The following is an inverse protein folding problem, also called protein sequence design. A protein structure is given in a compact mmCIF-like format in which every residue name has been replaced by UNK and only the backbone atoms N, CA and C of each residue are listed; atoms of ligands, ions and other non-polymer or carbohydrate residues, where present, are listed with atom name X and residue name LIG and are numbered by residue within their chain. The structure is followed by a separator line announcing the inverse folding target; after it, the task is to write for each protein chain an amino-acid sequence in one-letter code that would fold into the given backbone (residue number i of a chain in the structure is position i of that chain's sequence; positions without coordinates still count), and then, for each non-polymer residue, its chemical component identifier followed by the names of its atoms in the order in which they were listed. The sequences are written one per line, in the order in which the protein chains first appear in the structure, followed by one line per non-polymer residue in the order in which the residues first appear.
data_IF_159806670382
#
_entry.id   IF_159806670382
#
_cell.length_a   1.000
_cell.length_b   1.000
_cell.length_c   1.000
_cell.angle_alpha   90.00
_cell.angle_beta   90.00
_cell.angle_gamma   90.00
#
_symmetry.space_group_name_H-M   'P 1'
#
loop_
_entity.id
_entity.type
_entity.pdbx_description
1 polymer ?
#
# COMPACT_ATOMS: atom_id res chain seq x y z
N UNK A 1 -30.45 -43.04 29.76
CA UNK A 1 -29.72 -42.15 29.30
C UNK A 1 -28.21 -42.71 29.17
N UNK A 2 -28.07 -43.45 28.03
CA UNK A 2 -27.00 -43.96 27.90
C UNK A 2 -25.38 -43.38 27.76
N UNK A 3 -24.40 -43.40 28.48
CA UNK A 3 -23.10 -42.94 28.52
C UNK A 3 -22.53 -43.29 27.14
N UNK A 4 -21.72 -43.15 26.42
CA UNK A 4 -21.08 -43.47 25.52
C UNK A 4 -19.53 -43.07 25.93
N UNK A 5 -19.00 -44.46 25.68
CA UNK A 5 -17.55 -44.56 26.23
C UNK A 5 -16.47 -43.67 24.94
N UNK A 6 -15.64 -42.81 25.42
CA UNK A 6 -14.32 -42.29 24.82
C UNK A 6 -13.43 -43.27 24.43
N UNK A 7 -13.33 -43.74 23.29
CA UNK A 7 -12.23 -44.53 23.06
C UNK A 7 -10.66 -43.88 23.17
N UNK A 8 -9.96 -43.62 23.61
CA UNK A 8 -9.02 -43.02 24.13
C UNK A 8 -7.78 -43.76 23.57
N UNK A 9 -7.88 -44.78 23.35
CA UNK A 9 -6.30 -45.95 22.57
C UNK A 9 -6.12 -45.44 21.17
N UNK A 10 -7.19 -45.10 20.18
CA UNK A 10 -7.14 -44.26 18.92
C UNK A 10 -6.55 -43.15 18.80
N UNK A 11 -6.44 -42.69 20.14
CA UNK A 11 -6.25 -40.93 19.41
C UNK A 11 -4.51 -40.99 19.89
N UNK A 12 -4.18 -41.71 20.73
CA UNK A 12 -2.96 -41.61 21.63
C UNK A 12 -1.85 -42.26 20.38
N UNK A 13 -2.41 -42.72 19.04
CA UNK A 13 -1.77 -43.10 17.86
C UNK A 13 -1.49 -42.25 16.90
N UNK A 14 -2.11 -41.27 16.93
CA UNK A 14 -1.91 -40.22 15.54
C UNK A 14 -1.30 -38.92 16.46
N UNK A 15 -0.32 -38.94 17.47
CA UNK A 15 0.03 -37.89 18.22
C UNK A 15 1.59 -38.22 17.92
N UNK A 16 1.76 -39.34 17.16
CA UNK A 16 3.07 -39.84 17.06
C UNK A 16 3.88 -39.95 15.95
N UNK A 17 3.09 -38.78 14.96
CA UNK A 17 3.44 -38.33 14.35
C UNK A 17 3.39 -38.96 12.87
N UNK A 18 2.63 -40.62 12.67
CA UNK A 18 2.43 -41.36 11.36
C UNK A 18 1.31 -41.21 11.03
N UNK A 19 1.14 -40.09 10.62
CA UNK A 19 -0.22 -39.51 9.90
C UNK A 19 0.46 -39.92 8.27
N UNK A 20 -0.39 -40.59 7.66
CA UNK A 20 -0.39 -40.30 6.04
C UNK A 20 -0.54 -39.14 5.03
N UNK A 21 -0.77 -37.92 6.11
CA UNK A 21 -1.47 -36.95 5.61
C UNK A 21 -0.41 -35.71 5.64
N UNK A 22 0.71 -36.23 6.32
CA UNK A 22 1.46 -34.62 6.28
C UNK A 22 3.07 -35.28 5.76
N UNK A 23 3.33 -35.10 4.67
CA UNK A 23 4.54 -35.13 3.44
C UNK A 23 5.26 -33.79 4.44
N UNK A 24 6.71 -34.33 5.27
CA UNK A 24 8.15 -33.71 5.82
C UNK A 24 8.27 -32.59 4.38
N UNK A 25 8.56 -31.15 4.72
CA UNK A 25 9.10 -30.37 4.08
C UNK A 25 10.63 -30.93 4.08
N UNK A 26 11.52 -30.88 2.90
CA UNK A 26 12.72 -31.22 2.38
C UNK A 26 13.57 -29.93 3.30
N UNK A 27 14.39 -30.26 3.91
CA UNK A 27 15.53 -29.55 4.77
C UNK A 27 16.50 -28.73 3.82
N UNK A 28 16.69 -27.16 4.53
CA UNK A 28 17.55 -26.41 3.37
C UNK A 28 18.99 -26.65 3.21
N UNK A 29 19.84 -26.27 2.19
CA UNK A 29 21.22 -26.65 1.42
C UNK A 29 21.50 -25.53 1.51
N UNK A 30 22.33 -25.25 2.00
CA UNK A 30 23.52 -23.49 2.02
C UNK A 30 25.14 -24.21 1.78
N UNK A 31 25.71 -23.44 1.26
CA UNK A 31 25.73 -22.49 -0.04
C UNK A 31 27.18 -23.02 -0.61
N UNK A 32 27.51 -22.76 -2.28
CA UNK A 32 28.91 -22.67 -2.62
C UNK A 32 29.16 -21.11 -3.43
N UNK A 33 29.83 -20.43 -2.80
CA UNK A 33 30.72 -19.29 -3.38
C UNK A 33 31.86 -20.00 -4.39
N UNK A 34 32.18 -19.13 -5.39
CA UNK A 34 33.47 -18.35 -6.15
C UNK A 34 33.10 -17.63 -6.94
N UNK A 35 34.30 -16.62 -7.25
CA UNK A 35 33.93 -15.25 -7.60
C UNK A 35 35.22 -14.59 -9.26
N UNK A 36 34.36 -14.15 -9.77
CA UNK A 36 35.87 -13.37 -10.37
C UNK A 36 35.07 -11.61 -10.57
N UNK A 37 35.99 -10.38 -10.11
CA UNK A 37 36.78 -9.69 -10.34
C UNK A 37 35.97 -8.67 -11.45
N UNK A 38 36.04 -7.35 -11.11
CA UNK A 38 37.14 -5.90 -11.10
C UNK A 38 37.29 -5.65 -12.34
N UNK A 39 38.24 -4.70 -13.02
CA UNK A 39 37.41 -2.96 -12.87
C UNK A 39 37.93 -2.92 -13.98
N UNK A 40 37.97 -1.51 -14.79
CA UNK A 40 36.93 -0.32 -14.70
C UNK A 40 36.66 0.73 -15.65
N UNK A 41 36.28 1.67 -15.77
CA UNK A 41 36.33 2.83 -16.21
C UNK A 41 35.99 3.04 -17.92
N UNK A 42 35.12 4.10 -18.46
CA UNK A 42 34.98 4.69 -19.46
C UNK A 42 34.11 5.91 -19.06
N UNK A 43 34.27 7.69 -18.58
CA UNK A 43 33.64 8.80 -19.25
C UNK A 43 34.48 8.82 -20.47
N UNK A 44 33.96 10.22 -21.60
CA UNK A 44 33.21 11.16 -21.29
C UNK A 44 31.73 11.15 -22.13
N UNK A 45 31.24 12.91 -22.41
CA UNK A 45 31.78 14.34 -22.38
C UNK A 45 30.46 14.70 -22.53
N UNK A 46 30.30 15.76 -21.81
CA UNK A 46 29.10 17.12 -21.77
C UNK A 46 29.51 17.76 -22.96
N UNK A 47 28.12 17.86 -23.50
CA UNK A 47 28.27 18.45 -24.75
C UNK A 47 27.09 19.39 -24.49
N UNK A 48 27.36 20.92 -24.28
CA UNK A 48 26.42 22.12 -24.16
C UNK A 48 25.97 22.06 -25.36
N UNK A 49 25.08 22.83 -26.00
CA UNK A 49 24.22 23.87 -26.89
C UNK A 49 23.84 25.34 -26.18
N UNK A 50 24.84 26.19 -26.82
CA UNK A 50 24.90 27.82 -26.80
C UNK A 50 23.51 28.27 -27.86
N UNK A 51 22.46 28.73 -26.58
CA UNK A 51 21.49 29.47 -26.74
C UNK A 51 21.94 30.90 -26.80
N UNK A 52 21.80 31.77 -28.11
CA UNK A 52 21.65 33.26 -28.72
C UNK A 52 20.16 33.98 -27.98
N UNK A 53 20.68 34.57 -27.09
CA UNK A 53 18.87 35.51 -26.89
C UNK A 53 19.00 37.11 -27.48
N UNK A 54 18.49 36.89 -28.36
CA UNK A 54 17.82 38.48 -28.70
C UNK A 54 16.13 39.18 -28.54
N UNK A 55 16.09 40.26 -28.16
CA UNK A 55 15.14 40.80 -28.29
C UNK A 55 13.84 41.03 -27.69
N UNK A 56 13.65 41.71 -27.27
CA UNK A 56 12.62 42.90 -26.85
C UNK A 56 11.23 42.25 -25.94
N UNK A 57 11.06 43.05 -25.44
CA UNK A 57 9.89 43.03 -24.30
C UNK A 57 8.72 44.05 -24.72
N UNK A 58 7.10 43.22 -24.84
CA UNK A 58 6.64 44.18 -24.70
C UNK A 58 5.15 43.04 -24.19
N UNK A 59 5.18 42.99 -22.51
CA UNK A 59 3.67 41.60 -22.67
C UNK A 59 3.88 41.58 -21.00
N UNK A 60 4.34 42.90 -20.00
CA UNK A 60 4.72 42.61 -18.11
C UNK A 60 2.82 42.27 -17.50
N UNK A 61 1.73 42.62 -18.01
CA UNK A 61 0.54 42.59 -17.36
C UNK A 61 -0.47 41.30 -17.94
N UNK A 62 -0.28 40.67 -18.74
CA UNK A 62 -1.00 39.35 -19.72
C UNK A 62 0.07 38.24 -19.43
N UNK A 63 1.09 38.29 -18.73
CA UNK A 63 2.44 37.05 -18.65
C UNK A 63 1.96 36.49 -17.16
N UNK A 64 1.54 37.40 -16.02
CA UNK A 64 1.18 37.27 -14.53
C UNK A 64 0.29 36.22 -14.39
N UNK A 65 -0.63 36.26 -15.74
CA UNK A 65 -1.83 35.74 -14.91
C UNK A 65 -1.92 33.94 -15.64
N UNK A 66 -0.68 34.15 -16.90
CA UNK A 66 -0.55 33.35 -17.60
C UNK A 66 0.36 31.74 -17.27
N UNK A 67 1.89 32.58 -16.25
CA UNK A 67 2.52 32.25 -15.75
C UNK A 67 1.31 31.78 -14.20
N UNK A 68 1.00 32.15 -13.22
CA UNK A 68 0.39 31.56 -12.20
C UNK A 68 -0.85 30.39 -12.73
N UNK A 69 -1.22 30.58 -14.07
CA UNK A 69 -2.30 29.41 -14.58
C UNK A 69 -1.56 27.55 -14.83
N UNK A 70 -0.44 28.33 -15.32
CA UNK A 70 0.79 27.60 -15.90
C UNK A 70 1.03 26.94 -14.50
N UNK A 71 1.65 27.21 -13.57
CA UNK A 71 2.10 27.04 -12.45
C UNK A 71 1.15 26.16 -11.13
N UNK A 72 0.01 26.78 -11.49
CA UNK A 72 -1.14 26.22 -10.68
C UNK A 72 -1.69 24.73 -11.72
N UNK A 73 -1.67 24.96 -13.06
CA UNK A 73 -1.82 23.80 -13.66
C UNK A 73 -0.76 22.50 -13.88
N UNK A 74 0.37 23.05 -13.66
CA UNK A 74 1.79 21.94 -13.10
C UNK A 74 1.60 21.46 -11.67
N UNK A 75 1.45 22.06 -11.07
CA UNK A 75 1.27 21.58 -9.75
C UNK A 75 -0.05 20.71 -9.59
N UNK A 76 -0.86 20.96 -10.28
CA UNK A 76 -2.31 20.02 -9.69
C UNK A 76 -1.92 19.04 -10.55
N UNK A 77 -1.38 18.93 -12.04
CA UNK A 77 -1.06 17.79 -12.50
C UNK A 77 0.31 16.69 -11.44
N UNK A 78 1.17 17.72 -10.75
CA UNK A 78 2.09 16.82 -10.21
C UNK A 78 1.49 15.90 -9.20
N UNK A 79 0.49 16.76 -8.14
CA UNK A 79 -0.18 16.63 -6.81
C UNK A 79 -1.42 14.90 -7.99
N UNK A 80 -1.69 15.20 -9.13
CA UNK A 80 -3.09 14.41 -9.22
C UNK A 80 -1.97 12.85 -9.86
N UNK A 81 -0.67 12.83 -10.23
CA UNK A 81 0.11 11.72 -10.58
C UNK A 81 1.01 11.77 -9.54
N UNK A 82 1.00 12.19 -8.60
CA UNK A 82 1.00 11.37 -6.91
C UNK A 82 -0.10 10.91 -5.81
N UNK A 83 -1.17 11.19 -6.28
CA UNK A 83 -2.18 10.78 -5.64
C UNK A 83 -2.75 9.43 -6.84
N UNK A 84 -2.36 9.48 -7.86
CA UNK A 84 -2.71 8.00 -8.81
C UNK A 84 -1.69 7.03 -8.46
N UNK A 85 -0.52 7.06 -8.34
CA UNK A 85 0.46 6.69 -7.84
C UNK A 85 0.52 5.91 -6.30
N UNK A 86 -0.34 6.73 -5.20
CA UNK A 86 -0.82 5.75 -4.14
C UNK A 86 -1.92 4.92 -4.28
N UNK A 87 -3.05 5.47 -5.17
CA UNK A 87 -3.75 5.00 -4.96
C UNK A 87 -3.37 3.08 -5.99
N UNK A 88 -3.05 3.09 -6.90
CA UNK A 88 -2.41 2.08 -8.02
C UNK A 88 -1.20 1.20 -6.60
N UNK A 89 -0.30 2.26 -6.05
CA UNK A 89 0.38 1.31 -4.66
C UNK A 89 -0.56 0.30 -3.76
N UNK A 90 -1.48 1.38 -3.19
CA UNK A 90 -2.84 0.86 -1.99
C UNK A 90 -3.69 -0.46 -3.00
N UNK A 91 -3.95 -0.33 -4.09
CA UNK A 91 -4.40 -1.47 -4.98
C UNK A 91 -3.35 -2.59 -5.42
N UNK A 92 -2.81 -2.57 -5.64
CA UNK A 92 -1.50 -3.96 -5.44
C UNK A 92 -1.45 -4.10 -4.17
N UNK A 93 -1.45 -3.37 -2.98
CA UNK A 93 -1.34 -4.18 -1.62
C UNK A 93 -2.41 -4.61 -1.57
N UNK A 94 -3.62 -4.27 -1.46
CA UNK A 94 -4.91 -4.58 -0.63
C UNK A 94 -5.36 -6.03 -1.65
N UNK A 95 -5.07 -6.18 -3.01
CA UNK A 95 -5.29 -7.07 -3.64
C UNK A 95 -4.67 -8.54 -3.45
N UNK A 96 -3.19 -8.23 -3.14
CA UNK A 96 -2.87 -9.62 -1.70
C UNK A 96 -3.54 -9.86 -0.67
N UNK A 97 -3.63 -11.35 0.08
CA UNK A 97 -4.74 -11.50 0.69
C UNK A 97 -3.67 -12.10 1.69
N UNK A 98 -3.45 -11.37 2.95
CA UNK A 98 -2.81 -11.23 4.21
C UNK A 98 -2.88 -12.62 4.98
N UNK A 99 -2.22 -13.21 4.86
CA UNK A 99 -2.74 -14.37 6.46
C UNK A 99 -2.86 -13.87 8.15
N UNK A 100 -2.26 -13.03 8.10
CA UNK A 100 -2.08 -12.06 9.82
C UNK A 100 -3.69 -11.15 9.82
N UNK A 101 -4.19 -11.78 11.23
CA UNK A 101 -5.58 -11.42 11.94
C UNK A 101 -4.72 -9.96 12.50
N UNK A 102 -5.62 -9.08 11.92
CA UNK A 102 -6.05 -7.76 13.46
C UNK A 102 -7.21 -7.47 13.18
N UNK A 103 -6.93 -7.65 14.92
CA UNK A 103 -7.99 -7.32 16.02
C UNK A 103 -8.22 -5.61 16.41
N UNK A 104 -9.31 -4.76 16.01
CA UNK A 104 -9.00 -3.13 16.34
C UNK A 104 -10.55 -2.90 16.90
N UNK A 105 -10.58 -2.99 18.18
CA UNK A 105 -11.62 -2.09 19.11
C UNK A 105 -12.06 -0.41 18.22
N UNK A 106 -13.22 -1.11 17.49
CA UNK A 106 -13.49 0.13 17.30
C UNK A 106 -15.38 0.61 18.52
N UNK A 107 -15.56 1.76 18.06
CA UNK A 107 -17.18 2.31 18.53
C UNK A 107 -18.57 1.82 17.76
N UNK A 108 -19.19 1.80 18.47
CA UNK A 108 -20.78 1.58 17.63
C UNK A 108 -20.91 2.53 16.31
N UNK A 109 -20.50 3.54 16.13
CA UNK A 109 -20.48 5.13 15.47
C UNK A 109 -19.46 4.89 14.29
N UNK A 110 -18.12 4.47 14.58
CA UNK A 110 -17.10 3.97 13.49
C UNK A 110 -17.90 2.54 12.85
N UNK A 111 -18.40 1.12 13.77
CA UNK A 111 -19.03 0.70 12.68
C UNK A 111 -20.16 0.90 12.26
N UNK A 112 -21.04 1.90 12.42
CA UNK A 112 -22.09 2.37 11.44
C UNK A 112 -21.53 2.36 10.45
N UNK A 113 -20.39 3.84 10.27
CA UNK A 113 -19.97 5.16 9.30
C UNK A 113 -19.29 3.48 8.01
N UNK A 114 -18.38 2.68 9.02
CA UNK A 114 -17.90 1.91 8.29
C UNK A 114 -18.97 0.98 6.97
N UNK A 115 -19.92 0.46 7.98
CA UNK A 115 -21.04 -0.70 7.16
C UNK A 115 -21.78 0.66 6.21
N UNK A 116 -21.86 1.65 6.37
CA UNK A 116 -22.62 2.58 5.34
C UNK A 116 -22.07 3.00 4.30
N UNK A 117 -20.43 3.01 4.64
CA UNK A 117 -19.63 2.87 3.17
C UNK A 117 -19.34 1.82 2.34
N UNK A 118 -19.87 0.57 3.14
CA UNK A 118 -19.76 -0.54 2.57
C UNK A 118 -20.94 -1.13 1.21
N UNK A 119 -21.86 -0.36 1.98
CA UNK A 119 -23.18 -0.13 1.36
C UNK A 119 -23.31 0.46 -0.22
N UNK A 120 -22.92 1.64 0.64
CA UNK A 120 -22.62 2.27 -0.88
C UNK A 120 -22.07 2.40 -1.93
N UNK A 121 -20.89 1.19 -1.73
CA UNK A 121 -19.92 1.29 -2.69
C UNK A 121 -20.88 -0.46 -3.24
N UNK A 122 -21.03 -0.88 -2.42
CA UNK A 122 -21.75 -2.51 -3.42
C UNK A 122 -22.98 -1.62 -4.08
N UNK A 123 -24.14 -0.69 -3.83
CA UNK A 123 -24.97 -0.29 -4.52
C UNK A 123 -24.38 0.44 -5.73
N UNK A 124 -22.84 1.19 -5.83
CA UNK A 124 -22.33 1.69 -6.91
C UNK A 124 -21.81 0.59 -7.77
N UNK A 125 -21.23 -0.25 -7.52
CA UNK A 125 -20.90 -1.44 -8.28
C UNK A 125 -21.90 -2.64 -8.05
N UNK A 126 -22.92 -2.79 -8.11
CA UNK A 126 -23.93 -3.62 -7.86
C UNK A 126 -24.26 -4.31 -9.78
N UNK A 127 -24.13 -3.60 -10.66
CA UNK A 127 -24.39 -4.03 -11.82
C UNK A 127 -22.62 -4.66 -12.92
N UNK A 128 -21.47 -4.16 -12.13
CA UNK A 128 -20.35 -5.17 -12.26
C UNK A 128 -20.09 -6.18 -11.58
N UNK A 129 -20.63 -6.53 -10.54
CA UNK A 129 -20.29 -7.72 -10.14
C UNK A 129 -20.22 -7.70 -9.31
N UNK A 130 -18.90 -6.84 -8.65
CA UNK A 130 -17.91 -6.22 -7.60
C UNK A 130 -18.92 -6.05 -6.01
N UNK A 131 -18.11 -6.75 -5.32
CA UNK A 131 -18.88 -6.60 -3.82
C UNK A 131 -17.41 -6.39 -2.94
N UNK A 132 -17.75 -5.24 -2.22
CA UNK A 132 -16.66 -4.70 -1.13
C UNK A 132 -16.95 -5.38 0.24
N UNK A 133 -15.84 -5.54 1.10
CA UNK A 133 -16.01 -5.62 2.22
C UNK A 133 -15.62 -4.74 3.36
N UNK A 134 -15.77 -4.58 4.73
CA UNK A 134 -15.40 -4.24 5.99
C UNK A 134 -13.90 -4.21 5.89
N UNK A 135 -13.17 -5.40 5.50
CA UNK A 135 -12.12 -5.92 5.59
C UNK A 135 -11.06 -4.96 4.76
N UNK A 136 -11.49 -4.75 3.19
CA UNK A 136 -11.13 -4.46 2.12
C UNK A 136 -11.05 -2.79 2.45
N UNK A 137 -12.01 -1.92 3.03
CA UNK A 137 -11.84 -0.77 3.36
C UNK A 137 -10.85 -0.52 3.97
N UNK A 138 -11.13 -1.37 5.45
CA UNK A 138 -10.44 -0.95 6.43
C UNK A 138 -8.57 -1.15 6.16
N UNK A 139 -8.16 -2.06 4.88
CA UNK A 139 -6.70 -2.11 4.52
C UNK A 139 -6.63 -1.18 3.28
N UNK A 140 -7.60 -0.73 2.99
CA UNK A 140 -7.43 0.72 2.14
C UNK A 140 -7.09 1.91 2.87
N UNK A 141 -7.82 2.19 4.18
CA UNK A 141 -7.54 3.21 5.23
C UNK A 141 -6.48 3.15 5.90
N UNK A 142 -5.70 1.72 5.87
CA UNK A 142 -4.64 1.76 7.01
C UNK A 142 -3.66 1.77 5.95
N UNK A 143 -3.38 1.20 4.76
CA UNK A 143 -2.04 1.60 3.90
C UNK A 143 -2.17 2.84 3.33
N UNK A 144 -3.20 3.43 3.32
CA UNK A 144 -2.86 4.80 2.80
C UNK A 144 -2.29 5.89 4.29
N UNK A 145 -2.69 5.10 5.49
CA UNK A 145 -1.85 5.99 6.24
C UNK A 145 -0.55 5.49 6.24
N UNK A 146 -0.03 4.35 6.21
CA UNK A 146 1.28 4.04 5.53
C UNK A 146 2.03 5.09 4.43
N UNK A 147 1.41 4.79 3.52
CA UNK A 147 1.71 6.15 1.94
C UNK A 147 1.89 7.35 2.75
N UNK A 148 0.95 7.71 3.21
CA UNK A 148 1.36 9.03 3.83
C UNK A 148 2.49 9.62 5.16
N UNK A 149 2.29 8.26 6.12
CA UNK A 149 3.63 8.04 6.57
C UNK A 149 5.19 7.90 6.33
N UNK A 150 4.92 7.17 4.89
CA UNK A 150 6.29 7.19 4.09
C UNK A 150 6.69 8.44 3.36
N UNK A 151 5.88 9.39 2.99
CA UNK A 151 5.71 10.62 1.98
C UNK A 151 6.28 11.60 3.16
N UNK A 152 5.57 11.92 3.81
CA UNK A 152 5.59 13.25 4.77
C UNK A 152 5.99 12.82 6.48
N UNK A 153 6.37 11.67 6.01
CA UNK A 153 7.02 11.48 7.81
C UNK A 153 6.14 11.97 9.10
N UNK A 154 6.72 12.61 10.02
CA UNK A 154 6.18 13.72 11.34
C UNK A 154 5.32 14.51 10.55
N UNK A 155 5.12 14.75 9.09
CA UNK A 155 4.17 15.75 9.04
C UNK A 155 2.94 15.30 8.73
N UNK A 156 2.80 13.86 8.48
CA UNK A 156 1.82 13.18 8.12
C UNK A 156 0.95 12.64 9.37
N UNK A 157 -0.57 12.83 8.37
CA UNK A 157 -2.09 12.68 9.14
C UNK A 157 -1.36 12.29 10.47
N UNK A 158 -1.09 10.13 10.30
CA UNK A 158 -0.85 9.78 10.96
C UNK A 158 0.02 10.21 12.52
N UNK A 159 1.10 10.83 11.97
CA UNK A 159 1.94 11.29 13.41
C UNK A 159 1.17 12.25 13.85
N UNK A 160 0.50 13.27 13.48
CA UNK A 160 0.02 14.95 13.75
C UNK A 160 -0.95 14.22 14.97
N UNK A 161 -2.10 13.22 14.54
CA UNK A 161 -3.17 12.40 15.10
C UNK A 161 -2.16 12.23 16.49
N UNK A 162 -1.31 11.03 16.60
CA UNK A 162 -0.60 10.70 17.23
C UNK A 162 0.01 11.51 18.66
N UNK A 163 0.25 12.70 18.02
CA UNK A 163 0.94 13.93 18.95
C UNK A 163 -0.12 14.28 19.64
N UNK A 164 -1.22 14.65 19.06
CA UNK A 164 -2.32 15.41 20.17
C UNK A 164 -2.95 14.13 20.78
N UNK A 165 -2.93 13.11 20.72
CA UNK A 165 -3.57 11.54 21.59
C UNK A 165 -2.85 11.68 22.55
N UNK A 166 -1.66 11.98 22.57
CA UNK A 166 -0.44 11.49 23.29
C UNK A 166 0.18 12.88 24.48
N UNK A 167 -0.35 13.98 23.81
CA UNK A 167 -0.18 15.29 24.80
C UNK A 167 -1.08 15.50 25.92
#
# INVERSE_FOLDING_TARGET
MSRKVLQIAGIANELEGASLYFNQPPQPSKPTLKPSAVDPASQPAILQPELKVEGKNDNLVNQAGKLASMQDSIQASMISIIQDDIVETIRKTVKLVGKEALFVRITPDEKRELTSIVYAFNELYRGEGRKTSENEISRVGLNWLFEDYRTNGEQSTLARVLAILNA
#
